data_IF_646688217977
#
_entry.id   IF_646688217977
#
_cell.length_a   1.000
_cell.length_b   1.000
_cell.length_c   1.000
_cell.angle_alpha   90.00
_cell.angle_beta   90.00
_cell.angle_gamma   90.00
#
_symmetry.space_group_name_H-M   'P 1'
#
loop_
_entity.id
_entity.type
_entity.pdbx_description
1 polymer ?
#
# COMPACT_ATOMS: atom_id res chain seq x y z
N UNK A 1 26.78 -8.97 7.38
CA UNK A 1 26.18 -8.89 5.91
C UNK A 1 26.08 -7.46 5.14
N UNK A 2 26.38 -6.97 3.98
CA UNK A 2 25.92 -5.94 3.62
C UNK A 2 25.18 -6.38 2.79
N UNK A 3 23.69 -5.64 2.91
CA UNK A 3 22.54 -6.43 2.46
C UNK A 3 21.98 -5.17 1.32
N UNK A 4 22.13 -6.02 0.15
CA UNK A 4 21.95 -4.89 -0.73
C UNK A 4 20.52 -4.77 -1.24
N UNK A 5 19.44 -3.44 -0.97
CA UNK A 5 18.42 -2.99 -1.41
C UNK A 5 17.85 -3.18 -2.79
N UNK A 6 18.79 -3.23 -3.67
CA UNK A 6 18.05 -3.77 -4.66
C UNK A 6 18.13 -4.80 -5.24
N UNK A 7 18.25 -6.16 -4.24
CA UNK A 7 18.51 -7.45 -5.02
C UNK A 7 16.99 -8.02 -4.98
N UNK A 8 16.88 -8.55 -6.19
CA UNK A 8 15.61 -9.20 -6.74
C UNK A 8 15.26 -10.30 -5.46
N UNK A 9 13.78 -10.10 -5.58
CA UNK A 9 13.18 -11.88 -4.74
C UNK A 9 11.88 -12.43 -5.21
N UNK A 10 11.71 -13.06 -4.88
CA UNK A 10 10.29 -14.01 -5.37
C UNK A 10 9.11 -14.45 -4.43
N UNK A 11 8.07 -13.79 -4.55
CA UNK A 11 6.90 -14.00 -4.12
C UNK A 11 5.99 -14.99 -4.75
N UNK A 12 5.77 -15.88 -4.02
CA UNK A 12 5.05 -17.04 -4.73
C UNK A 12 5.08 -17.30 -6.59
N UNK A 13 6.24 -17.10 -6.91
CA UNK A 13 6.68 -16.78 -7.84
C UNK A 13 6.72 -15.53 -9.24
N UNK A 14 5.99 -14.71 -8.37
CA UNK A 14 6.22 -13.00 -9.24
C UNK A 14 7.63 -12.73 -8.74
N UNK A 15 8.43 -12.27 -9.65
CA UNK A 15 9.24 -11.45 -9.01
C UNK A 15 9.59 -9.64 -8.51
N UNK A 16 9.81 -9.56 -7.87
CA UNK A 16 9.91 -8.63 -6.93
C UNK A 16 11.08 -7.78 -7.23
N UNK A 17 11.39 -6.90 -7.68
CA UNK A 17 12.69 -5.97 -8.19
C UNK A 17 13.00 -5.02 -7.09
N UNK A 18 13.95 -5.52 -6.16
CA UNK A 18 14.33 -4.70 -4.59
C UNK A 18 13.65 -5.51 -3.78
N UNK A 19 13.93 -4.56 -2.37
CA UNK A 19 13.52 -5.27 -1.41
C UNK A 19 12.68 -4.18 -0.20
N UNK A 20 12.41 -3.12 -1.27
CA UNK A 20 11.47 -2.38 -0.80
C UNK A 20 9.90 -2.32 -1.29
N UNK A 21 8.57 -2.51 -0.01
CA UNK A 21 7.48 -2.68 -0.70
C UNK A 21 6.80 -1.15 0.01
N UNK A 22 5.39 -0.84 -0.87
CA UNK A 22 4.75 0.24 -0.33
C UNK A 22 3.67 0.00 0.40
N UNK A 23 3.65 0.31 1.57
CA UNK A 23 2.11 -0.07 2.43
C UNK A 23 0.83 -0.26 1.72
N UNK A 24 -0.08 -1.04 1.83
CA UNK A 24 -1.63 -0.61 1.96
C UNK A 24 -2.00 0.33 3.38
N UNK A 25 -2.10 2.08 2.88
CA UNK A 25 -2.76 2.73 3.87
C UNK A 25 -4.28 2.93 3.44
N UNK A 26 -5.21 2.97 4.15
CA UNK A 26 -6.58 3.15 3.97
C UNK A 26 -7.03 5.44 3.93
N UNK A 27 -7.21 5.51 2.78
CA UNK A 27 -7.36 6.89 2.38
C UNK A 27 -6.08 7.27 1.72
N UNK A 28 -5.09 6.82 1.45
CA UNK A 28 -3.90 6.94 0.81
C UNK A 28 -3.34 6.08 -0.40
N UNK A 29 -3.37 5.41 -0.36
CA UNK A 29 -2.56 4.17 -1.36
C UNK A 29 -3.53 4.08 -2.62
N UNK A 30 -4.13 5.13 -2.95
CA UNK A 30 -4.92 5.30 -4.09
C UNK A 30 -3.86 5.14 -5.72
N UNK A 31 -3.92 5.19 -6.70
CA UNK A 31 -3.36 4.83 -7.59
C UNK A 31 -2.32 5.66 -7.79
N UNK A 32 -2.94 7.20 -7.74
CA UNK A 32 -1.38 8.22 -8.21
C UNK A 32 -0.34 7.76 -7.32
N UNK A 33 -0.60 7.73 -5.54
CA UNK A 33 0.17 7.24 -5.01
C UNK A 33 0.71 6.17 -4.96
N UNK A 34 0.62 5.05 -5.56
CA UNK A 34 1.11 3.61 -6.31
C UNK A 34 2.10 3.84 -7.30
N UNK A 35 1.92 4.82 -8.09
CA UNK A 35 2.70 5.03 -9.42
C UNK A 35 3.37 5.59 -8.67
N UNK A 36 3.55 6.67 -8.00
CA UNK A 36 4.95 7.43 -7.51
C UNK A 36 5.46 6.60 -6.13
N UNK A 37 4.87 5.63 -5.66
CA UNK A 37 5.58 4.83 -5.01
C UNK A 37 6.89 3.82 -6.26
N UNK A 38 6.21 3.74 -7.42
CA UNK A 38 7.15 2.72 -8.24
C UNK A 38 8.26 3.72 -8.79
N UNK A 39 7.78 4.86 -9.43
CA UNK A 39 8.64 5.79 -9.52
C UNK A 39 9.66 6.25 -8.63
N UNK A 40 9.74 6.04 -7.35
CA UNK A 40 10.70 6.17 -6.55
C UNK A 40 11.08 4.90 -6.08
N UNK A 41 10.93 4.08 -6.37
CA UNK A 41 12.05 3.21 -6.13
C UNK A 41 11.33 1.72 -5.31
N UNK A 42 10.04 1.59 -4.72
CA UNK A 42 9.31 1.13 -4.49
C UNK A 42 9.26 -0.25 -5.57
N UNK A 43 9.99 -1.59 -5.00
CA UNK A 43 9.43 -2.99 -5.86
C UNK A 43 8.14 -3.52 -5.72
N UNK A 44 7.23 -3.58 -4.71
CA UNK A 44 5.94 -3.90 -4.90
C UNK A 44 5.33 -2.89 -4.14
N UNK A 45 4.24 -2.56 -4.21
CA UNK A 45 3.18 -1.19 -4.28
C UNK A 45 2.15 -2.50 -4.12
N UNK A 46 0.78 -1.88 -2.18
CA UNK A 46 -0.14 -1.91 -2.77
C UNK A 46 -0.99 -1.41 -2.79
N UNK A 47 -2.69 -1.52 -3.07
CA UNK A 47 -3.95 -0.75 -3.07
C UNK A 47 -4.25 -0.56 -1.52
N UNK A 48 -4.94 0.48 -1.60
CA UNK A 48 -6.35 0.37 -0.33
C UNK A 48 -6.53 -0.58 -0.01
N UNK A 49 -7.04 -1.06 1.45
CA UNK A 49 -8.05 -2.07 1.62
C UNK A 49 -8.94 -2.05 0.95
N UNK A 50 -9.69 -3.34 -0.22
CA UNK A 50 -10.93 -2.88 -0.54
C UNK A 50 -11.96 -4.35 0.00
N UNK A 51 -12.82 -3.51 0.44
CA UNK A 51 -14.21 -4.53 1.42
C UNK A 51 -14.66 -5.09 -0.03
N UNK A 52 -14.39 -6.81 1.02
CA UNK A 52 -15.31 -7.83 -0.30
C UNK A 52 -16.74 -7.72 -0.13
N UNK A 53 -17.23 -7.27 1.23
CA UNK A 53 -19.11 -6.65 1.36
C UNK A 53 -19.28 -5.49 0.08
N UNK A 54 -18.11 -4.71 -0.32
CA UNK A 54 -18.06 -3.79 -0.75
C UNK A 54 -18.40 -3.95 -2.49
N UNK A 55 -17.49 -5.18 -2.84
CA UNK A 55 -17.54 -5.80 -4.09
C UNK A 55 -18.76 -6.28 -4.26
N UNK A 56 -19.35 -7.40 -2.82
CA UNK A 56 -20.48 -8.13 -3.40
C UNK A 56 -21.86 -6.99 -3.79
N UNK A 57 -21.63 -5.81 -3.22
CA UNK A 57 -23.04 -4.95 -3.40
C UNK A 57 -23.12 -4.33 -4.39
N UNK A 58 -21.80 -4.62 -5.23
CA UNK A 58 -21.07 -3.51 -6.72
C UNK A 58 -21.12 -1.95 -6.05
N UNK A 59 -20.75 -1.75 -4.97
CA UNK A 59 -20.48 0.13 -4.65
C UNK A 59 -19.06 0.18 -5.69
N UNK A 60 -19.70 1.06 -6.42
CA UNK A 60 -18.71 1.78 -7.61
C UNK A 60 -17.34 1.82 -6.49
N UNK A 61 -17.21 3.37 -5.72
CA UNK A 61 -15.91 3.57 -4.85
C UNK A 61 -15.16 2.21 -4.42
N UNK A 62 -15.82 0.98 -4.25
CA UNK A 62 -14.88 -0.06 -4.15
C UNK A 62 -14.61 -0.53 -4.68
N UNK A 63 -14.97 -0.57 -6.27
CA UNK A 63 -14.70 -1.32 -7.71
C UNK A 63 -13.81 -0.19 -8.25
N UNK A 64 -14.02 1.22 -7.76
CA UNK A 64 -12.52 1.87 -8.42
C UNK A 64 -11.07 1.33 -7.76
N UNK A 65 -10.81 1.24 -6.30
CA UNK A 65 -9.91 0.00 -6.08
C UNK A 65 -8.95 -0.89 -6.76
N UNK A 66 -10.01 -1.04 -7.72
CA UNK A 66 -9.74 -2.70 -8.21
C UNK A 66 -8.65 -2.13 -9.33
N UNK A 67 -8.19 -0.77 -9.55
CA UNK A 67 -8.02 -0.16 -11.16
C UNK A 67 -6.18 -0.39 -11.03
N UNK A 68 -5.95 -1.23 -12.19
CA UNK A 68 -4.53 -1.50 -12.18
C UNK A 68 -3.94 -0.76 -13.37
N UNK A 69 -3.29 0.18 -13.71
CA UNK A 69 -2.38 0.84 -14.22
C UNK A 69 -0.80 -0.09 -15.07
N UNK A 70 -0.46 -0.08 -16.00
CA UNK A 70 0.52 -1.29 -16.96
C UNK A 70 1.79 -0.82 -16.35
N UNK A 71 2.26 0.78 -15.70
CA UNK A 71 3.01 1.12 -14.76
C UNK A 71 3.53 0.62 -13.27
N UNK A 72 2.42 0.27 -12.74
CA UNK A 72 1.87 -0.17 -11.35
C UNK A 72 2.74 -1.62 -10.98
N UNK A 73 2.90 -2.50 -12.05
CA UNK A 73 3.53 -4.05 -11.82
C UNK A 73 4.83 -4.13 -11.12
N UNK A 74 5.34 -5.03 -10.04
CA UNK A 74 4.33 -5.63 -9.57
C UNK A 74 3.51 -4.80 -8.61
N UNK A 75 2.32 -5.53 -8.55
CA UNK A 75 1.31 -4.91 -7.84
C UNK A 75 0.25 -5.41 -7.09
N UNK A 76 0.31 -5.56 -5.64
CA UNK A 76 -0.53 -6.26 -4.59
C UNK A 76 -2.02 -5.35 -4.37
N UNK A 77 -3.00 -5.91 -4.91
CA UNK A 77 -4.36 -5.25 -4.76
C UNK A 77 -4.64 -6.43 -2.78
N UNK A 78 -4.91 -5.24 -1.94
CA UNK A 78 -5.70 -6.19 -0.77
C UNK A 78 -6.55 -5.69 -0.33
N UNK A 79 -7.31 -7.10 -0.17
CA UNK A 79 -8.75 -7.59 0.26
C UNK A 79 -9.03 -7.78 2.04
N UNK A 80 -10.03 -7.03 2.27
CA UNK A 80 -10.62 -7.50 3.60
C UNK A 80 -11.83 -8.30 3.82
N UNK A 81 -12.26 -9.33 4.27
CA UNK A 81 -13.50 -9.86 5.13
C UNK A 81 -13.64 -10.84 5.51
N UNK A 82 -14.72 -11.65 6.10
CA UNK A 82 -14.74 -12.54 7.09
C UNK A 82 -15.71 -13.74 6.69
N UNK A 83 -15.80 -13.48 5.21
CA UNK A 83 -16.31 -14.74 4.24
C UNK A 83 -15.83 -15.47 3.89
N UNK A 84 -15.31 -16.82 4.07
CA UNK A 84 -14.39 -17.45 2.59
C UNK A 84 -14.77 -17.47 1.40
N UNK A 85 -15.98 -17.50 1.25
CA UNK A 85 -16.57 -17.84 0.01
C UNK A 85 -16.97 -15.94 -0.41
N UNK A 86 -17.07 -15.03 -0.15
CA UNK A 86 -17.03 -14.18 -0.60
C UNK A 86 -15.44 -13.15 -0.65
N UNK A 87 -14.81 -14.11 0.08
CA UNK A 87 -13.36 -13.62 0.03
C UNK A 87 -12.33 -14.12 -1.22
N UNK A 88 -13.54 -15.67 -1.47
CA UNK A 88 -12.77 -16.13 -2.87
C UNK A 88 -13.10 -15.49 -4.55
N UNK A 89 -14.33 -15.10 -3.95
CA UNK A 89 -15.17 -14.31 -5.12
C UNK A 89 -14.53 -13.15 -5.26
N UNK A 90 -13.89 -12.07 -4.20
CA UNK A 90 -12.87 -10.91 -4.38
C UNK A 90 -11.70 -11.06 -4.97
N UNK A 91 -11.22 -12.25 -4.50
CA UNK A 91 -9.98 -12.45 -5.37
C UNK A 91 -10.05 -12.83 -6.76
N UNK A 92 -11.08 -13.34 -7.08
CA UNK A 92 -11.30 -13.94 -8.55
C UNK A 92 -11.47 -12.69 -9.64
N UNK A 93 -11.96 -11.54 -8.53
CA UNK A 93 -12.28 -10.20 -9.26
C UNK A 93 -10.62 -9.44 -9.23
N UNK A 94 -10.50 -10.02 -8.13
CA UNK A 94 -8.60 -8.96 -7.78
C UNK A 94 -7.68 -9.89 -9.23
N UNK A 95 -8.03 -10.87 -9.72
CA UNK A 95 -7.30 -11.57 -11.28
C UNK A 95 -7.96 -10.94 -12.07
N UNK A 96 -8.80 -10.76 -12.09
CA UNK A 96 -9.45 -10.37 -13.35
C UNK A 96 -9.08 -8.65 -13.56
N UNK A 97 -8.50 -8.17 -12.86
CA UNK A 97 -8.61 -6.89 -12.76
C UNK A 97 -6.84 -6.36 -13.39
N UNK A 98 -6.01 -8.21 -13.14
CA UNK A 98 -4.62 -7.61 -13.70
C UNK A 98 -4.21 -7.56 -12.30
N UNK A 99 -4.33 -7.80 -11.14
CA UNK A 99 -3.55 -7.54 -10.57
C UNK A 99 -2.41 -8.77 -10.39
N UNK A 100 -1.12 -8.93 -10.13
CA UNK A 100 -0.09 -9.80 -9.70
C UNK A 100 0.11 -10.87 -8.28
N UNK A 101 -0.61 -10.25 -7.34
CA UNK A 101 -0.42 -10.51 -5.65
C UNK A 101 -2.01 -10.30 -5.43
N UNK A 102 -2.51 -11.26 -4.65
CA UNK A 102 -3.92 -10.91 -4.04
C UNK A 102 -3.34 -10.60 -2.47
N UNK A 103 -3.48 -9.86 -2.21
CA UNK A 103 -3.36 -9.58 -0.33
C UNK A 103 -4.52 -9.53 0.46
N UNK A 104 -3.96 -9.57 1.59
CA UNK A 104 -5.59 -10.33 2.79
C UNK A 104 -5.06 -9.35 3.98
N UNK A 105 -5.82 -8.33 4.60
CA UNK A 105 -5.62 -7.40 5.42
C UNK A 105 -6.07 -8.68 6.82
N UNK A 106 -5.22 -8.89 7.64
CA UNK A 106 -5.29 -9.63 8.91
C UNK A 106 -4.55 -8.48 9.98
N UNK A 107 -4.68 -7.01 9.54
CA UNK A 107 -4.00 -6.23 10.86
C UNK A 107 -4.81 -4.83 11.11
N UNK A 108 -5.69 -4.77 10.21
CA UNK A 108 -6.63 -3.44 10.37
C UNK A 108 -6.98 -3.26 11.84
N UNK A 109 -6.74 -2.45 12.34
CA UNK A 109 -7.38 -2.33 13.96
C UNK A 109 -8.68 -1.44 13.99
N UNK A 110 -8.88 -0.68 13.16
CA UNK A 110 -10.13 0.31 12.96
C UNK A 110 -11.65 -0.89 13.40
N UNK A 111 -12.25 -0.04 14.41
CA UNK A 111 -13.42 -0.56 15.02
C UNK A 111 -14.61 -1.01 13.61
N UNK A 112 -14.71 -0.36 12.43
CA UNK A 112 -15.48 -0.65 11.38
C UNK A 112 -15.30 -1.61 11.14
N UNK A 113 -13.89 -2.61 10.96
CA UNK A 113 -13.52 -3.22 9.92
C UNK A 113 -13.59 -4.19 11.44
N UNK A 114 -13.34 -5.16 12.68
CA UNK A 114 -12.98 -5.61 13.52
C UNK A 114 -14.04 -5.69 14.16
N UNK A 115 -15.72 -4.88 14.26
CA UNK A 115 -16.32 -5.52 13.98
C UNK A 115 -17.40 -6.52 13.42
N UNK A 116 -16.98 -6.05 12.14
CA UNK A 116 -17.23 -7.58 11.31
C UNK A 116 -16.53 -9.13 11.02
N UNK A 117 -15.77 -9.23 12.03
CA UNK A 117 -14.35 -9.88 12.35
C UNK A 117 -13.56 -10.22 11.20
N UNK A 118 -13.05 -8.98 10.68
CA UNK A 118 -12.44 -9.06 9.88
C UNK A 118 -11.24 -8.13 10.12
N UNK A 119 -9.93 -8.12 9.51
CA UNK A 119 -8.96 -6.96 9.87
C UNK A 119 -8.09 -7.80 11.09
N UNK A 120 -7.24 -7.53 12.12
CA UNK A 120 -6.84 -7.61 13.59
C UNK A 120 -8.00 -8.97 14.18
N UNK A 121 -8.92 -8.71 14.46
CA UNK A 121 -9.81 -9.41 15.26
C UNK A 121 -9.15 -11.03 14.10
N UNK A 122 -9.20 -11.20 13.04
CA UNK A 122 -8.62 -12.69 12.52
C UNK A 122 -8.01 -13.38 13.10
N UNK A 123 -6.89 -12.62 13.95
CA UNK A 123 -6.04 -12.96 14.44
C UNK A 123 -6.07 -13.81 16.17
N UNK A 124 -7.29 -13.68 16.63
CA UNK A 124 -7.95 -14.31 17.91
C UNK A 124 -8.52 -15.46 17.42
N UNK A 125 -9.02 -15.44 15.99
CA UNK A 125 -10.04 -17.42 15.47
C UNK A 125 -8.87 -17.33 13.81
N UNK A 126 -7.86 -18.26 14.84
CA UNK A 126 -6.70 -18.73 13.44
C UNK A 126 -8.18 -19.81 12.59
N UNK A 127 -8.79 -20.47 13.11
CA UNK A 127 -9.31 -21.51 12.05
C UNK A 127 -9.81 -20.59 11.34
N UNK A 128 -10.82 -19.75 11.53
CA UNK A 128 -11.38 -18.90 10.31
C UNK A 128 -10.25 -18.46 9.22
N UNK A 129 -9.24 -17.46 9.92
CA UNK A 129 -8.35 -17.06 9.21
C UNK A 129 -7.29 -17.92 8.17
N UNK A 130 -7.29 -19.11 8.63
CA UNK A 130 -6.88 -20.25 7.76
C UNK A 130 -7.57 -20.33 6.72
N UNK A 131 -9.28 -20.67 6.95
CA UNK A 131 -10.30 -20.84 6.54
C UNK A 131 -9.77 -19.75 4.92
N UNK A 132 -10.27 -18.44 5.15
CA UNK A 132 -10.04 -17.11 4.49
C UNK A 132 -8.92 -17.26 3.57
N UNK A 133 -7.37 -17.75 3.77
CA UNK A 133 -6.12 -17.75 2.99
C UNK A 133 -6.65 -19.19 2.58
N UNK A 134 -7.07 -20.35 2.75
CA UNK A 134 -7.45 -21.58 2.02
C UNK A 134 -8.11 -21.08 0.86
N UNK A 135 -9.38 -20.64 1.00
CA UNK A 135 -10.74 -20.42 0.07
C UNK A 135 -9.80 -19.36 -0.75
N UNK A 136 -9.39 -18.19 -1.08
CA UNK A 136 -8.54 -17.47 -1.61
C UNK A 136 -7.51 -17.99 -3.00
N UNK A 137 -6.67 -18.83 -1.33
CA UNK A 137 -5.49 -19.56 -2.53
C UNK A 137 -6.11 -20.28 -3.38
N UNK A 138 -7.29 -21.31 -3.12
CA UNK A 138 -7.79 -22.04 -4.13
C UNK A 138 -8.45 -21.55 -5.50
N UNK A 139 -9.10 -20.39 -4.79
CA UNK A 139 -9.77 -19.87 -5.90
C UNK A 139 -8.91 -19.03 -7.16
N UNK A 140 -7.83 -19.04 -6.99
CA UNK A 140 -6.93 -17.91 -8.24
C UNK A 140 -5.85 -18.47 -8.14
N UNK A 141 -5.33 -18.20 -9.10
CA UNK A 141 -3.50 -19.01 -9.36
C UNK A 141 -2.61 -17.50 -8.98
N UNK A 142 -3.13 -16.67 -8.84
CA UNK A 142 -2.50 -15.73 -8.20
C UNK A 142 -1.69 -15.95 -6.48
N UNK A 143 -0.59 -15.76 -6.33
CA UNK A 143 0.03 -15.53 -4.94
C UNK A 143 -0.60 -14.87 -4.05
N UNK A 144 -1.13 -15.88 -2.76
CA UNK A 144 -1.92 -14.73 -1.84
C UNK A 144 -0.67 -14.49 -0.87
N UNK A 145 -0.48 -12.98 -0.73
CA UNK A 145 0.04 -12.47 0.43
C UNK A 145 -0.82 -12.54 2.17
N UNK A 146 -0.50 -12.39 3.01
CA UNK A 146 -1.22 -11.98 4.39
C UNK A 146 -0.53 -11.17 5.04
N UNK A 147 -1.30 -9.19 5.28
CA UNK A 147 -0.65 -8.50 5.86
C UNK A 147 -1.27 -8.42 7.68
N UNK A 148 -0.33 -8.37 8.50
CA UNK A 148 -0.66 -9.28 9.63
C UNK A 148 0.24 -8.08 11.12
N UNK A 149 -0.44 -7.76 12.03
CA UNK A 149 0.24 -7.45 13.07
C UNK A 149 0.06 -8.27 14.43
N UNK A 150 0.99 -7.89 15.40
CA UNK A 150 1.40 -9.51 16.16
C UNK A 150 0.13 -9.83 16.81
N UNK A 151 -0.67 -9.74 17.12
CA UNK A 151 -2.20 -9.65 17.46
C UNK A 151 -2.88 -7.95 18.07
N UNK A 152 -4.34 -8.74 18.74
CA UNK A 152 -4.63 -7.67 18.93
C UNK A 152 -4.59 -6.97 20.24
N UNK A 153 -4.22 -7.81 21.75
CA UNK A 153 -3.88 -7.44 22.81
C UNK A 153 -2.34 -6.84 22.77
N UNK A 154 -1.91 -5.78 24.02
CA UNK A 154 -0.66 -5.30 23.78
C UNK A 154 0.02 -6.69 24.79
N UNK A 155 1.46 -7.05 24.35
CA UNK A 155 2.10 -7.99 24.32
C UNK A 155 1.70 -9.16 23.76
N UNK A 156 0.38 -9.04 22.79
CA UNK A 156 0.67 -10.48 22.14
C UNK A 156 1.62 -10.86 21.40
N UNK A 157 1.07 -12.16 21.09
CA UNK A 157 2.67 -12.93 20.07
C UNK A 157 1.66 -14.27 18.94
N UNK A 158 0.32 -13.58 18.85
CA UNK A 158 -0.70 -14.36 18.06
C UNK A 158 0.13 -14.48 16.74
N UNK A 159 1.06 -13.34 16.59
CA UNK A 159 1.42 -13.75 15.01
C UNK A 159 2.38 -14.94 14.75
N UNK A 160 3.32 -15.06 15.90
CA UNK A 160 3.89 -16.63 15.63
C UNK A 160 3.20 -17.76 15.92
N UNK A 161 2.02 -17.86 16.70
CA UNK A 161 1.15 -19.20 16.11
C UNK A 161 0.44 -19.20 15.21
N UNK A 162 -0.20 -17.74 14.50
CA UNK A 162 -1.24 -17.85 13.70
C UNK A 162 -0.37 -18.08 12.31
N UNK A 163 0.93 -17.43 11.77
CA UNK A 163 1.88 -16.98 10.55
C UNK A 163 1.86 -19.08 10.20
N UNK A 164 2.47 -19.32 10.46
CA UNK A 164 2.90 -20.49 10.28
C UNK A 164 1.70 -21.40 9.77
N UNK A 165 0.23 -21.42 10.44
CA UNK A 165 -0.84 -21.85 9.75
C UNK A 165 -1.27 -21.28 8.97
N UNK A 166 -0.88 -20.05 8.54
CA UNK A 166 -1.76 -19.34 7.40
C UNK A 166 -0.89 -20.09 6.34
N UNK A 167 0.41 -19.97 6.15
CA UNK A 167 1.47 -20.57 5.63
C UNK A 167 1.08 -22.04 4.85
N UNK A 168 0.48 -23.16 5.97
CA UNK A 168 -0.15 -24.23 5.46
C UNK A 168 -1.34 -24.26 5.01
N UNK A 169 -1.93 -23.11 4.79
CA UNK A 169 -3.30 -22.60 4.24
C UNK A 169 -2.84 -22.18 3.18
N UNK A 170 -2.28 -22.21 2.73
CA UNK A 170 -1.19 -21.83 1.24
C UNK A 170 -0.95 -20.06 0.85
N UNK A 171 -1.20 -19.54 2.34
CA UNK A 171 0.10 -17.95 2.26
C UNK A 171 1.29 -17.94 1.70
N UNK A 172 1.84 -17.60 0.13
CA UNK A 172 3.00 -17.31 -0.35
C UNK A 172 3.81 -16.56 0.34
N UNK A 173 3.87 -15.68 1.29
CA UNK A 173 4.17 -14.92 1.73
C UNK A 173 3.41 -13.75 3.08
N UNK A 174 4.31 -13.58 3.93
CA UNK A 174 3.75 -12.69 5.48
C UNK A 174 4.67 -11.41 5.50
N UNK A 175 3.50 -10.47 5.77
CA UNK A 175 3.73 -9.23 6.01
C UNK A 175 3.62 -9.10 7.64
N UNK A 176 4.66 -8.97 8.39
CA UNK A 176 4.61 -8.80 10.11
C UNK A 176 4.62 -7.08 10.30
N UNK A 177 3.54 -6.25 10.66
CA UNK A 177 3.64 -5.28 12.04
C UNK A 177 3.49 -5.70 13.19
N UNK A 178 4.89 -5.33 13.94
CA UNK A 178 4.84 -6.37 14.96
C UNK A 178 4.75 -4.95 16.48
N UNK A 179 3.31 -4.42 15.66
CA UNK A 179 2.56 -3.68 16.64
C UNK A 179 1.31 -4.18 16.96
N UNK A 180 0.21 -4.55 18.25
CA UNK A 180 -0.39 -4.95 18.48
C UNK A 180 -2.04 -4.09 17.74
N UNK A 181 -2.92 -4.58 17.61
CA UNK A 181 -4.17 -3.18 17.19
C UNK A 181 -4.47 -2.34 18.20
N UNK A 182 -4.33 -2.90 19.33
CA UNK A 182 -4.58 -1.78 20.34
C UNK A 182 -3.54 -0.86 20.77
N UNK A 183 -2.16 -1.27 20.11
CA UNK A 183 -0.96 0.03 20.12
C UNK A 183 -1.06 1.12 19.13
N UNK A 184 -2.16 0.67 18.29
CA UNK A 184 -1.86 1.00 17.03
C UNK A 184 -0.55 1.60 16.19
N UNK A 185 -0.30 2.99 16.80
CA UNK A 185 1.01 3.37 16.04
C UNK A 185 1.84 4.61 17.09
N UNK A 186 1.51 4.11 18.77
CA UNK A 186 2.17 4.45 19.82
C UNK A 186 3.73 3.35 19.76
N UNK A 187 4.58 3.74 20.59
CA UNK A 187 5.32 2.76 20.87
C UNK A 187 6.44 2.73 19.53
N UNK A 188 7.31 1.47 19.68
CA UNK A 188 8.33 0.86 18.58
C UNK A 188 7.63 -0.44 18.42
N UNK A 189 8.05 -0.43 17.06
CA UNK A 189 7.73 -1.70 16.44
C UNK A 189 8.91 -2.57 16.85
N UNK A 190 8.37 -4.05 17.59
CA UNK A 190 9.22 -4.95 17.90
C UNK A 190 9.58 -5.58 16.94
N UNK A 191 10.72 -5.68 16.43
CA UNK A 191 11.20 -6.66 15.13
C UNK A 191 11.74 -7.82 15.25
N UNK A 192 11.87 -8.03 16.70
CA UNK A 192 12.07 -9.22 17.40
C UNK A 192 11.37 -10.25 17.19
N UNK A 193 10.16 -9.86 17.18
CA UNK A 193 8.88 -10.89 16.50
C UNK A 193 9.33 -11.52 15.05
N UNK A 194 9.63 -10.21 13.91
CA UNK A 194 9.70 -10.58 12.94
C UNK A 194 10.67 -11.41 12.48
N UNK A 195 11.94 -11.34 13.77
CA UNK A 195 13.15 -12.63 13.64
C UNK A 195 12.44 -13.75 14.04
N UNK A 196 11.57 -14.03 14.57
CA UNK A 196 11.22 -15.42 15.39
C UNK A 196 10.24 -15.65 14.08
N UNK A 197 9.71 -14.66 13.86
CA UNK A 197 8.07 -15.32 12.51
C UNK A 197 9.09 -16.00 11.24
N UNK A 198 10.34 -15.58 10.96
CA UNK A 198 10.78 -15.89 9.58
C UNK A 198 12.01 -17.21 10.37
N UNK A 199 12.09 -17.20 11.41
CA UNK A 199 12.16 -18.33 12.05
C UNK A 199 11.74 -20.09 11.85
N UNK A 200 10.12 -19.17 11.96
CA UNK A 200 9.14 -20.16 11.77
C UNK A 200 8.74 -20.57 10.37
N UNK A 201 9.06 -20.07 9.26
CA UNK A 201 8.32 -20.14 8.23
C UNK A 201 9.03 -20.82 7.21
N UNK A 202 9.31 -21.02 5.74
CA UNK A 202 9.95 -21.37 5.01
C UNK A 202 9.15 -20.29 3.64
N UNK A 203 8.09 -19.95 3.67
CA UNK A 203 7.65 -18.63 2.67
C UNK A 203 8.73 -17.06 3.27
N UNK A 204 8.44 -16.07 2.40
CA UNK A 204 9.02 -14.61 2.63
C UNK A 204 8.45 -14.27 3.58
N UNK A 205 9.23 -13.71 4.66
CA UNK A 205 8.68 -12.37 5.40
C UNK A 205 8.97 -10.87 4.98
N UNK A 206 8.26 -10.13 4.71
CA UNK A 206 8.12 -8.89 4.70
C UNK A 206 8.22 -7.80 6.22
N UNK A 207 8.94 -7.07 6.51
CA UNK A 207 9.07 -6.63 8.05
C UNK A 207 8.66 -5.18 8.00
N UNK A 208 7.79 -5.19 8.61
CA UNK A 208 6.64 -3.47 8.10
C UNK A 208 6.78 -2.96 9.88
N UNK A 209 7.07 -1.23 9.38
CA UNK A 209 6.79 -0.49 10.95
C UNK A 209 8.22 -0.13 11.25
N UNK A 210 8.06 1.43 10.96
CA UNK A 210 9.15 2.34 11.90
C UNK A 210 10.03 2.30 10.46
N UNK A 211 9.95 2.33 9.88
CA UNK A 211 11.06 2.29 8.64
C UNK A 211 10.64 3.72 7.86
N UNK A 212 11.84 4.30 7.62
CA UNK A 212 12.24 5.35 7.46
C UNK A 212 13.58 6.42 6.82
N UNK A 213 14.45 5.08 7.06
CA UNK A 213 15.42 6.00 6.37
C UNK A 213 16.49 3.90 6.37
N UNK A 214 17.15 4.92 5.37
CA UNK A 214 18.24 3.57 4.65
C UNK A 214 18.72 2.72 5.73
N UNK A 215 19.40 3.62 7.08
CA UNK A 215 20.18 2.43 7.89
C UNK A 215 18.83 1.47 8.72
N UNK A 216 17.80 2.19 9.15
CA UNK A 216 16.71 1.57 9.57
C UNK A 216 16.34 0.48 9.19
N UNK A 217 16.38 0.49 7.34
CA UNK A 217 15.82 -0.90 6.97
C UNK A 217 16.73 -1.97 6.90
N UNK A 218 18.56 -1.35 6.28
CA UNK A 218 19.30 -2.40 6.50
C UNK A 218 19.16 -3.17 7.74
N UNK A 219 19.36 -2.30 8.90
CA UNK A 219 19.24 -2.78 10.40
C UNK A 219 18.56 -3.70 10.34
N UNK A 220 16.82 -3.68 10.12
CA UNK A 220 15.77 -4.48 10.33
C UNK A 220 16.04 -5.71 9.20
N UNK A 221 16.25 -5.50 8.09
CA UNK A 221 16.86 -6.75 7.27
C UNK A 221 17.42 -7.51 7.82
N UNK A 222 18.74 -7.25 7.89
CA UNK A 222 20.37 -7.47 9.15
C UNK A 222 19.79 -8.18 10.16
N UNK A 223 18.72 -7.80 11.21
CA UNK A 223 18.55 -8.14 12.43
C UNK A 223 17.42 -9.68 12.05
N UNK A 224 16.41 -9.40 11.60
CA UNK A 224 15.18 -10.08 11.43
C UNK A 224 15.62 -11.49 10.69
N UNK A 225 16.55 -11.16 9.29
CA UNK A 225 16.46 -12.22 8.40
C UNK A 225 14.90 -12.13 7.15
N UNK A 226 14.28 -10.74 7.42
CA UNK A 226 13.45 -10.53 6.16
C UNK A 226 13.87 -10.77 4.98
N UNK A 227 12.97 -10.75 3.73
CA UNK A 227 13.13 -10.55 2.53
C UNK A 227 13.10 -9.32 1.84
N UNK A 228 12.22 -8.45 2.77
CA UNK A 228 12.32 -7.29 2.09
C UNK A 228 11.76 -5.85 3.50
N UNK A 229 11.51 -5.09 3.22
CA UNK A 229 10.90 -3.79 4.55
C UNK A 229 9.25 -3.04 3.94
N UNK A 230 8.95 -2.94 3.92
CA UNK A 230 8.00 -2.15 3.63
C UNK A 230 7.33 -0.63 4.58
N UNK A 231 7.29 0.28 4.03
CA UNK A 231 7.72 1.85 3.95
C UNK A 231 5.88 1.92 4.14
N UNK A 232 5.36 2.37 4.99
CA UNK A 232 3.68 3.32 5.11
C UNK A 232 4.51 4.55 5.40
N UNK A 233 3.82 5.35 6.97
CA UNK A 233 3.68 6.90 6.83
C UNK A 233 5.03 7.75 6.69
N UNK A 234 6.01 6.94 6.37
CA UNK A 234 7.06 7.56 6.16
C UNK A 234 7.44 8.08 4.55
N UNK A 235 6.57 7.41 3.76
CA UNK A 235 6.37 8.20 2.49
C UNK A 235 4.94 9.01 2.15
N UNK A 236 4.17 8.81 2.77
CA UNK A 236 2.95 10.13 3.07
C UNK A 236 3.49 11.46 2.36
N UNK A 237 3.06 11.82 1.37
CA UNK A 237 3.95 13.20 0.86
C UNK A 237 5.10 12.90 1.15
N UNK A 238 5.91 12.47 0.82
CA UNK A 238 7.57 12.08 0.94
C UNK A 238 7.89 11.41 0.09
N UNK A 239 8.01 11.01 -0.92
CA UNK A 239 8.35 10.16 -1.66
C UNK A 239 9.79 9.77 -2.58
N UNK A 240 10.36 10.90 -1.91
CA UNK A 240 11.86 10.50 -1.77
C UNK A 240 12.51 9.86 -0.51
N UNK A 241 11.75 9.60 0.27
CA UNK A 241 12.17 8.41 1.39
C UNK A 241 12.30 7.30 0.91
N UNK A 242 11.69 6.91 -0.50
CA UNK A 242 11.61 5.48 -1.12
C UNK A 242 13.50 5.75 -1.72
N UNK A 243 13.31 6.77 -2.38
CA UNK A 243 14.98 6.83 -3.23
C UNK A 243 16.01 6.64 -2.07
N UNK A 244 15.66 7.45 -1.38
CA UNK A 244 17.02 7.72 -0.36
C UNK A 244 17.56 6.65 0.43
N UNK A 245 16.07 5.41 0.80
CA UNK A 245 16.33 4.19 1.70
C UNK A 245 17.06 3.45 0.27
N UNK A 246 16.89 3.45 -0.96
CA UNK A 246 17.59 2.87 -1.68
C UNK A 246 19.05 3.08 -2.10
N UNK A 247 19.24 4.89 -1.55
CA UNK A 247 20.57 5.08 -1.77
C UNK A 247 20.76 6.39 -2.59
N UNK A 248 19.85 6.68 -2.94
CA UNK A 248 20.26 8.29 -3.51
C UNK A 248 19.56 9.38 -2.38
N UNK A 249 20.58 9.82 -1.49
CA UNK A 249 20.01 10.91 -0.67
C UNK A 249 20.05 12.25 -1.13
N UNK A 250 19.90 12.69 -2.69
CA UNK A 250 19.55 13.57 -2.87
C UNK A 250 18.27 14.80 -2.32
N UNK A 251 18.24 15.67 -1.57
CA UNK A 251 17.50 16.38 -1.17
C UNK A 251 16.52 17.51 -2.15
N UNK A 252 15.01 16.72 -2.74
CA UNK A 252 14.47 17.84 -3.42
C UNK A 252 14.16 19.40 -3.17
N UNK A 253 14.14 20.12 -4.24
CA UNK A 253 14.46 21.22 -4.28
C UNK A 253 12.62 21.85 -4.19
N UNK A 254 12.64 22.98 -3.88
CA UNK A 254 10.96 23.56 -3.73
C UNK A 254 10.27 23.07 -4.99
N UNK A 255 10.62 23.62 -6.17
CA UNK A 255 10.73 23.53 -7.79
C UNK A 255 10.28 21.92 -7.54
N UNK A 256 11.15 21.13 -7.80
CA UNK A 256 10.70 19.67 -7.42
C UNK A 256 9.37 19.03 -6.43
N UNK A 257 9.81 19.52 -5.16
CA UNK A 257 8.23 19.38 -4.40
C UNK A 257 7.03 19.54 -5.09
N UNK A 258 6.80 20.83 -5.72
CA UNK A 258 5.90 21.35 -5.90
C UNK A 258 5.22 20.84 -7.53
N UNK A 259 6.22 20.51 -8.11
CA UNK A 259 6.16 19.82 -9.34
C UNK A 259 5.79 18.05 -9.23
N UNK A 260 6.21 17.49 -8.27
CA UNK A 260 5.57 16.40 -7.90
C UNK A 260 3.93 16.13 -7.17
N UNK A 261 4.01 17.10 -6.58
CA UNK A 261 2.66 17.67 -5.97
C UNK A 261 1.67 17.91 -7.03
N UNK A 262 1.74 18.70 -8.25
CA UNK A 262 1.31 19.38 -9.16
C UNK A 262 0.92 17.85 -9.85
N UNK A 263 1.58 16.96 -10.27
CA UNK A 263 1.89 15.60 -10.79
C UNK A 263 0.56 14.60 -10.35
N UNK A 264 1.01 14.71 -8.73
CA UNK A 264 0.02 13.64 -7.84
C UNK A 264 -1.51 14.58 -7.75
N UNK A 265 -1.62 15.69 -8.13
CA UNK A 265 -3.01 16.23 -8.31
C UNK A 265 -3.37 15.86 -9.24
N UNK A 266 -2.95 15.56 -10.30
CA UNK A 266 -3.14 15.26 -11.42
C UNK A 266 -3.89 13.74 -11.53
N UNK A 267 -2.90 13.14 -11.45
CA UNK A 267 -3.22 11.79 -11.52
C UNK A 267 -4.41 11.27 -10.72
N UNK A 268 -4.70 11.95 -9.29
CA UNK A 268 -5.58 12.09 -8.19
C UNK A 268 -7.11 12.22 -9.06
N UNK A 269 -6.76 13.67 -9.26
CA UNK A 269 -8.33 13.94 -10.11
C UNK A 269 -8.44 13.32 -11.10
N UNK A 270 -8.21 12.60 -12.29
CA UNK A 270 -7.99 11.52 -12.95
C UNK A 270 -9.02 10.15 -12.97
N UNK A 271 -7.90 9.93 -11.37
CA UNK A 271 -8.89 8.56 -10.71
C UNK A 271 -10.01 8.96 -9.88
N UNK A 272 -10.49 9.89 -9.13
CA UNK A 272 -11.20 10.51 -8.58
C UNK A 272 -12.09 11.14 -9.15
N UNK A 273 -11.93 12.02 -10.10
CA UNK A 273 -12.60 13.09 -10.23
C UNK A 273 -12.81 14.63 -9.62
N UNK A 274 -12.50 15.40 -10.03
CA UNK A 274 -12.66 16.82 -9.63
C UNK A 274 -12.73 17.13 -7.76
N UNK A 275 -14.27 16.94 -8.17
CA UNK A 275 -14.65 17.21 -6.48
C UNK A 275 -14.17 16.47 -5.46
N UNK A 276 -14.42 14.92 -5.97
CA UNK A 276 -13.46 13.95 -4.48
C UNK A 276 -12.03 14.20 -4.42
N UNK A 277 -11.54 14.57 -5.81
CA UNK A 277 -10.14 14.75 -5.31
C UNK A 277 -9.93 16.63 -4.48
N UNK A 278 -10.57 17.12 -4.73
CA UNK A 278 -10.58 18.62 -3.76
C UNK A 278 -10.27 18.18 -2.33
N UNK A 279 -11.08 17.55 -1.72
CA UNK A 279 -11.27 16.97 -0.02
C UNK A 279 -10.72 15.89 -0.13
N UNK A 280 -10.37 15.42 -0.88
CA UNK A 280 -8.76 13.78 -0.82
C UNK A 280 -7.54 14.54 -0.32
N UNK A 281 -7.11 15.60 -1.13
CA UNK A 281 -6.09 16.21 -1.22
C UNK A 281 -5.37 16.95 -0.32
N UNK A 282 -6.56 17.52 0.38
CA UNK A 282 -6.05 18.69 1.55
C UNK A 282 -5.33 17.84 2.49
N UNK A 283 -4.89 16.59 2.67
CA UNK A 283 -4.00 15.97 3.45
C UNK A 283 -2.99 16.13 3.15
N UNK A 284 -2.77 15.73 2.15
CA UNK A 284 -1.68 16.08 0.89
C UNK A 284 -0.65 17.32 1.18
N UNK A 285 -1.29 17.87 1.30
CA UNK A 285 -0.71 19.47 0.86
C UNK A 285 0.29 19.88 2.07
N UNK A 286 -0.16 19.74 3.01
CA UNK A 286 0.49 19.26 4.40
C UNK A 286 1.66 18.36 4.73
N UNK A 287 2.00 17.11 4.07
CA UNK A 287 2.83 16.38 4.06
C UNK A 287 3.97 16.59 2.98
N UNK A 288 3.31 17.07 1.53
CA UNK A 288 4.09 17.63 0.38
C UNK A 288 5.14 18.59 0.86
N UNK A 289 4.34 20.08 1.24
CA UNK A 289 4.79 21.10 1.68
C UNK A 289 6.11 21.46 2.86
N UNK A 290 5.53 19.96 3.80
CA UNK A 290 6.93 19.88 4.55
C UNK A 290 7.56 19.75 4.04
N UNK A 291 7.91 18.93 2.98
CA UNK A 291 9.20 18.12 2.57
C UNK A 291 10.12 19.50 1.87
N UNK A 292 9.40 20.23 1.52
CA UNK A 292 10.16 21.48 0.42
C UNK A 292 10.39 22.97 1.68
N UNK A 293 10.10 22.68 2.91
CA UNK A 293 9.77 23.18 4.06
C UNK A 293 9.66 24.79 3.77
N UNK A 294 8.28 24.54 3.08
CA UNK A 294 7.39 25.45 2.99
C UNK A 294 6.58 25.94 4.38
N UNK A 295 6.79 27.39 4.53
CA UNK A 295 5.71 28.16 6.06
C UNK A 295 4.42 27.49 6.53
N UNK A 296 4.08 27.37 7.37
CA UNK A 296 2.80 26.74 8.44
C UNK A 296 1.78 27.41 7.64
N UNK A 297 1.53 28.86 7.39
CA UNK A 297 0.55 29.75 6.31
C UNK A 297 0.23 29.02 5.38
N UNK A 298 0.90 29.50 4.51
CA UNK A 298 0.98 28.93 3.33
C UNK A 298 0.64 27.42 3.26
N UNK A 299 0.34 26.72 4.05
CA UNK A 299 0.07 25.25 3.94
C UNK A 299 -1.41 25.39 4.10
N UNK A 300 -1.87 26.19 5.53
CA UNK A 300 -2.78 26.27 5.46
C UNK A 300 -3.99 26.65 4.78
N UNK A 301 -3.47 27.84 3.85
CA UNK A 301 -4.27 28.99 2.80
C UNK A 301 -4.28 27.43 1.86
N UNK A 302 -3.34 26.75 1.59
CA UNK A 302 -4.03 25.57 0.94
C UNK A 302 -5.17 24.80 0.94
N UNK A 303 -4.83 23.96 2.12
CA UNK A 303 -6.18 23.69 2.94
C UNK A 303 -7.86 24.03 2.57
N UNK A 304 -7.60 25.43 2.77
CA UNK A 304 -8.96 26.10 2.32
C UNK A 304 -9.70 25.85 1.35
N UNK A 305 -8.51 26.32 0.28
CA UNK A 305 -8.82 26.50 -1.47
C UNK A 305 -10.00 25.45 -1.20
N UNK A 306 -11.19 25.69 -2.03
CA UNK A 306 -11.68 25.29 -3.10
C UNK A 306 -11.84 24.66 -4.58
N UNK A 307 -11.07 25.30 -5.25
CA UNK A 307 -10.63 25.36 -6.33
C UNK A 307 -9.19 24.69 -6.50
N UNK A 308 -9.28 22.82 -7.21
CA UNK A 308 -7.67 23.34 -7.70
C UNK A 308 -7.03 23.83 -8.69
N UNK A 309 -7.12 24.95 -9.46
CA UNK A 309 -6.52 25.69 -10.37
C UNK A 309 -6.26 26.60 -9.44
N UNK A 310 -7.22 27.04 -8.60
CA UNK A 310 -6.49 28.34 -7.14
C UNK A 310 -4.92 27.80 -6.65
N UNK A 311 -5.01 26.38 -6.48
CA UNK A 311 -3.94 25.40 -5.31
C UNK A 311 -2.88 25.37 -6.56
N UNK A 312 -3.24 24.81 -7.98
CA UNK A 312 -1.99 25.12 -9.18
C UNK A 312 -1.46 26.10 -9.07
N UNK A 313 -2.24 27.50 -9.45
CA UNK A 313 -2.15 28.97 -9.51
C UNK A 313 -0.89 29.18 -8.74
N UNK A 314 -1.36 28.63 -6.84
CA UNK A 314 -0.55 29.13 -5.56
C UNK A 314 0.35 29.01 -5.60
N UNK A 315 0.55 27.08 -5.67
CA UNK A 315 1.72 26.59 -6.11
C UNK A 315 2.98 26.85 -7.26
N UNK A 316 2.52 27.16 -8.36
CA UNK A 316 3.36 27.62 -8.91
C UNK A 316 4.38 29.10 -8.96
N UNK A 317 3.26 29.96 -8.29
CA UNK A 317 3.72 31.58 -7.95
C UNK A 317 4.66 31.29 -6.57
N UNK A 318 4.59 30.06 -5.90
CA UNK A 318 5.68 29.80 -4.90
C UNK A 318 6.99 29.34 -5.36
N UNK A 319 6.66 28.81 -6.47
CA UNK A 319 7.75 27.64 -7.37
C UNK A 319 7.81 27.65 -9.01
N UNK A 320 8.12 28.86 -9.08
CA UNK A 320 8.22 29.31 -10.64
C UNK A 320 7.94 28.04 -11.73
N UNK A 321 9.66 27.77 -11.24
CA UNK A 321 10.73 26.73 -12.05
C UNK A 321 9.74 25.45 -11.76
N UNK A 322 8.84 24.96 -10.75
CA UNK A 322 8.16 23.67 -10.81
C UNK A 322 7.03 23.73 -12.10
N UNK A 323 6.97 24.50 -12.81
CA UNK A 323 6.67 24.30 -14.36
C UNK A 323 7.05 23.46 -15.54
N UNK A 324 8.28 23.66 -15.19
CA UNK A 324 9.63 23.15 -16.11
C UNK A 324 9.79 21.46 -16.02
N UNK A 325 9.76 21.57 -14.28
CA UNK A 325 10.31 20.39 -13.56
C UNK A 325 8.77 19.03 -14.14
N UNK A 326 7.68 19.65 -13.90
CA UNK A 326 6.25 19.19 -14.07
C UNK A 326 6.15 18.53 -15.51
N UNK A 327 6.62 19.55 -16.55
CA UNK A 327 6.41 19.33 -17.91
C UNK A 327 7.63 17.56 -18.04
N UNK A 328 8.76 18.05 -17.93
CA UNK A 328 9.38 17.06 -17.84
C UNK A 328 9.47 15.55 -16.91
N UNK A 329 8.33 15.15 -16.06
CA UNK A 329 8.18 14.21 -15.26
C UNK A 329 6.87 14.34 -15.81
N UNK A 330 5.74 14.82 -16.82
CA UNK A 330 4.92 13.80 -17.66
C UNK A 330 5.65 13.67 -18.72
N UNK A 331 6.77 14.30 -19.19
CA UNK A 331 7.05 13.62 -20.60
C UNK A 331 7.53 12.21 -20.66
N UNK A 332 8.11 11.92 -19.22
CA UNK A 332 8.52 10.42 -18.32
C UNK A 332 7.16 9.32 -17.95
N UNK A 333 6.15 9.86 -18.23
CA UNK A 333 4.62 8.77 -17.58
C UNK A 333 4.73 7.89 -19.08
N UNK A 334 4.03 6.47 -18.90
CA UNK A 334 3.58 6.05 -19.89
C UNK A 334 1.90 6.71 -20.24
N UNK A 335 1.53 6.42 -21.55
CA UNK A 335 0.28 7.41 -22.55
C UNK A 335 -0.66 6.52 -21.20
N UNK A 336 -1.72 7.07 -20.93
CA UNK A 336 -2.98 6.90 -20.80
C UNK A 336 -4.02 5.80 -21.10
N UNK A 337 -3.67 5.55 -22.54
CA UNK A 337 -4.60 4.67 -23.13
C UNK A 337 -4.30 2.83 -22.58
N UNK A 338 -3.11 3.13 -22.44
CA UNK A 338 -2.40 1.49 -21.52
C UNK A 338 -2.98 1.19 -20.64
N UNK A 339 -4.48 1.57 -19.91
CA UNK A 339 -5.07 1.45 -18.77
C UNK A 339 -5.83 0.54 -18.64
N UNK A 340 -6.30 -0.97 -18.44
CA UNK A 340 -7.44 -1.81 -18.12
C UNK A 340 -8.64 -0.97 -17.21
N UNK A 341 -9.40 -0.79 -18.39
CA UNK A 341 -10.54 0.20 -17.89
C UNK A 341 -11.56 -0.91 -17.31
N UNK A 342 -12.11 -0.67 -15.85
CA UNK A 342 -13.33 -1.29 -15.21
C UNK A 342 -14.33 -1.64 -15.91
N UNK A 343 -14.92 -1.45 -16.82
CA UNK A 343 -15.66 -1.54 -17.85
C UNK A 343 -15.39 -2.75 -18.86
N UNK A 344 -14.12 -3.39 -18.91
CA UNK A 344 -13.47 -4.79 -19.40
C UNK A 344 -13.84 -6.00 -18.05
N UNK A 345 -14.18 -5.75 -17.03
CA UNK A 345 -14.15 -7.03 -15.86
C UNK A 345 -15.75 -7.38 -16.36
N UNK A 346 -15.46 -8.89 -16.10
CA UNK A 346 -16.09 -9.88 -16.94
C UNK A 346 -17.50 -9.71 -15.62
N UNK A 347 -18.31 -8.63 -15.68
CA UNK A 347 -19.43 -8.41 -14.95
C UNK A 347 -20.49 -9.55 -15.16
N UNK A 348 -20.16 -10.57 -15.98
CA UNK A 348 -21.07 -11.69 -16.31
C UNK A 348 -21.12 -12.63 -15.27
N UNK A 349 -20.14 -12.91 -14.33
CA UNK A 349 -20.25 -14.00 -13.12
C UNK A 349 -21.78 -14.52 -12.21
N UNK A 350 -22.30 -13.69 -12.61
CA UNK A 350 -23.62 -13.73 -12.04
C UNK A 350 -25.14 -13.40 -12.66
N UNK A 351 -24.82 -14.66 -13.87
CA UNK A 351 -26.26 -14.76 -14.44
C UNK A 351 -26.51 -15.96 -13.62
N UNK A 352 -28.35 -16.12 -13.23
CA UNK A 352 -28.79 -16.96 -13.19
C UNK A 352 -29.11 -17.44 -11.51
N UNK A 353 -30.78 -17.66 -11.21
CA UNK A 353 -31.42 -18.86 -10.86
C UNK A 353 -31.82 -17.85 -9.65
#
# INVERSE_FOLDING_TARGET
MNINLADTWFLGGVEIPGRLVLAPMAGVSVQAFRRQGRRYGAGLVCSEMVSVAGIQHRNERTLEYLRVGADEHPLAIQIFGSDPVAMAEAARMVEAAGADIVDMNFGCPVKKVTKTGAGASLLDDADLACRLVEAVATAVPLPVSVKMRRGVENGSRRCLEVGPRLVQAGAASLTLHPRSAKQMYTGTADHSLTAELVSLVDVPVIASGDIGSRARAQSVLATTGAVAVMVGRAAQGNPWVLREIMGNTAEPSREEVVAELLLFIRETVRELGPERATGFLKKFYGWYLGRGRFPRPFKQELVTMTSLDEVETRLLAAAPGARFVLERLLDELPDPADEVLLDSLPISIYGGG
#
